data_IF_960018840086
#
_entry.id   IF_960018840086
#
_cell.length_a   1.000
_cell.length_b   1.000
_cell.length_c   1.000
_cell.angle_alpha   90.00
_cell.angle_beta   90.00
_cell.angle_gamma   90.00
#
_symmetry.space_group_name_H-M   'P 1'
#
loop_
_entity.id
_entity.type
_entity.pdbx_description
1 polymer ?
#
# COMPACT_ATOMS: atom_id res chain seq x y z
N UNK A 1 -3.82 6.60 17.01
CA UNK A 1 -4.73 6.18 15.84
C UNK A 1 -3.81 6.39 14.39
N UNK A 2 -3.44 7.36 14.09
CA UNK A 2 -2.71 7.59 12.18
C UNK A 2 -1.23 7.12 12.22
N UNK A 3 -0.42 6.78 14.13
CA UNK A 3 0.95 6.39 13.77
C UNK A 3 0.19 4.44 14.31
N UNK A 4 -0.03 4.17 14.59
CA UNK A 4 -0.65 2.88 14.87
C UNK A 4 -1.01 2.25 13.90
N UNK A 5 -1.85 2.89 12.93
CA UNK A 5 -2.23 2.59 11.48
C UNK A 5 -1.12 2.23 10.64
N UNK A 6 -0.35 3.32 10.56
CA UNK A 6 1.17 3.04 9.75
C UNK A 6 1.57 2.10 10.25
N UNK A 7 1.97 1.71 11.51
CA UNK A 7 2.76 0.50 12.19
C UNK A 7 2.13 -0.72 11.70
N UNK A 8 0.49 -1.00 11.56
CA UNK A 8 0.16 -1.98 11.30
C UNK A 8 0.39 -2.33 9.98
N UNK A 9 0.18 -0.83 9.17
CA UNK A 9 0.32 -1.48 7.84
C UNK A 9 1.63 -1.59 7.15
N UNK A 10 2.53 -0.97 7.89
CA UNK A 10 4.04 -1.66 7.66
C UNK A 10 4.36 -2.92 7.99
N UNK A 11 3.69 -3.92 9.22
CA UNK A 11 3.50 -4.96 9.74
C UNK A 11 3.53 -5.91 8.67
N UNK A 12 2.22 -5.27 7.76
CA UNK A 12 1.21 -6.41 6.99
C UNK A 12 2.05 -6.18 5.64
N UNK A 13 2.63 -5.11 5.57
CA UNK A 13 2.74 -5.00 3.90
C UNK A 13 4.13 -4.68 3.63
N UNK A 14 5.39 -5.04 4.98
CA UNK A 14 6.41 -4.59 4.85
C UNK A 14 6.84 -2.94 4.53
N UNK A 15 6.05 -2.18 4.17
CA UNK A 15 6.43 -0.42 4.18
C UNK A 15 5.61 0.38 3.70
N UNK A 16 5.17 1.58 4.21
CA UNK A 16 4.17 2.33 3.46
C UNK A 16 4.37 3.36 2.28
N UNK A 17 6.05 3.28 2.07
CA UNK A 17 6.34 3.80 0.81
C UNK A 17 6.22 3.46 -0.41
N UNK A 18 5.49 3.76 -1.36
CA UNK A 18 5.57 3.34 -2.27
C UNK A 18 6.82 2.83 -3.38
N UNK A 19 7.64 3.29 -3.35
CA UNK A 19 8.76 3.41 -4.09
C UNK A 19 10.01 1.61 -3.30
N UNK A 20 9.59 1.87 -2.39
CA UNK A 20 9.94 0.58 -1.15
C UNK A 20 8.80 -1.13 -1.83
N UNK A 21 7.67 -0.59 -2.17
CA UNK A 21 6.87 -1.64 -2.38
C UNK A 21 7.37 -1.84 -3.83
N UNK A 22 6.91 -1.32 -4.66
CA UNK A 22 6.62 -1.23 -5.78
C UNK A 22 8.67 -1.37 -6.62
N UNK A 23 9.37 -0.96 -5.76
CA UNK A 23 11.00 -1.17 -6.45
C UNK A 23 11.10 -0.27 -7.49
N UNK A 24 10.04 0.82 -7.41
CA UNK A 24 11.04 1.92 -8.62
C UNK A 24 10.31 2.90 -8.18
N UNK A 25 10.52 4.43 -8.73
CA UNK A 25 10.30 5.13 -7.98
C UNK A 25 9.19 6.22 -8.99
N UNK A 26 7.71 6.14 -8.72
CA UNK A 26 6.78 6.47 -9.52
C UNK A 26 6.44 8.36 -9.56
N UNK A 27 7.76 8.66 -8.70
CA UNK A 27 7.82 10.35 -9.06
C UNK A 27 8.24 10.81 -10.09
N UNK A 28 8.78 9.25 -11.05
CA UNK A 28 9.44 9.67 -12.40
C UNK A 28 8.72 9.43 -13.41
N UNK A 29 9.19 9.93 -14.62
CA UNK A 29 8.12 9.24 -15.61
C UNK A 29 8.28 7.92 -16.26
N UNK A 30 9.71 7.52 -16.41
CA UNK A 30 10.53 6.39 -16.38
C UNK A 30 9.89 4.99 -15.41
N UNK A 31 9.79 5.98 -14.01
CA UNK A 31 9.05 4.26 -12.42
C UNK A 31 7.80 4.64 -13.24
N UNK A 32 6.47 5.70 -13.64
CA UNK A 32 5.33 5.54 -13.94
C UNK A 32 5.02 4.32 -15.02
N UNK A 33 5.64 4.49 -15.89
CA UNK A 33 6.43 3.51 -17.29
C UNK A 33 6.34 2.13 -17.16
N UNK A 34 7.48 2.44 -16.37
CA UNK A 34 7.74 0.69 -15.60
C UNK A 34 6.79 0.04 -14.98
N UNK A 35 6.20 0.32 -14.13
CA UNK A 35 4.83 0.16 -12.93
C UNK A 35 3.66 0.05 -13.86
N UNK A 36 3.45 1.04 -15.03
CA UNK A 36 2.63 0.69 -15.67
C UNK A 36 2.88 -0.90 -16.88
N UNK A 37 3.58 -0.87 -17.23
CA UNK A 37 4.26 -1.80 -18.13
C UNK A 37 3.96 -3.22 -17.47
N UNK A 38 4.81 -3.30 -16.06
CA UNK A 38 4.53 -4.89 -15.57
C UNK A 38 3.45 -5.16 -14.86
N UNK A 39 2.39 -3.92 -14.65
CA UNK A 39 1.06 -3.87 -14.57
C UNK A 39 0.95 -4.02 -12.40
N UNK A 40 2.10 -3.53 -12.25
CA UNK A 40 2.56 -2.91 -10.80
C UNK A 40 1.37 -2.62 -9.94
N UNK A 41 0.66 -1.55 -10.30
CA UNK A 41 -0.26 -1.21 -9.49
C UNK A 41 -1.74 -1.91 -9.47
N UNK A 42 -2.29 -2.65 -10.62
CA UNK A 42 -3.30 -3.53 -10.14
C UNK A 42 -2.66 -4.54 -9.36
N UNK A 43 -2.05 -4.96 -10.10
CA UNK A 43 -1.03 -5.74 -8.35
C UNK A 43 -0.95 -5.66 -6.88
N UNK A 44 -0.46 -4.44 -6.72
CA UNK A 44 -0.19 -4.04 -5.52
C UNK A 44 -0.40 -3.53 -4.96
N UNK A 45 -0.92 -2.23 -5.78
CA UNK A 45 -1.62 -1.16 -5.10
C UNK A 45 -3.67 -1.57 -4.63
N UNK A 46 -4.14 -2.48 -5.61
CA UNK A 46 -5.15 -3.28 -4.89
C UNK A 46 -5.20 -3.81 -3.02
N UNK A 47 -4.51 -4.85 -3.40
CA UNK A 47 -3.77 -5.09 -2.08
C UNK A 47 -3.73 -4.08 -1.05
N UNK A 48 -2.54 -3.33 -1.33
CA UNK A 48 -2.36 -2.64 -0.16
C UNK A 48 -3.78 -1.51 0.25
N UNK A 49 -4.74 -1.36 -0.94
CA UNK A 49 -6.08 -0.03 -0.64
C UNK A 49 -6.80 -1.40 0.48
N UNK A 50 -7.11 -2.51 -0.01
CA UNK A 50 -7.68 -3.59 0.87
C UNK A 50 -7.27 -3.74 2.25
N UNK A 51 -5.67 -4.44 2.29
CA UNK A 51 -4.90 -4.35 3.63
C UNK A 51 -5.59 -2.47 4.58
N UNK A 52 -5.14 -1.61 3.51
CA UNK A 52 -5.41 -0.80 4.55
C UNK A 52 -6.91 -0.61 4.74
N UNK A 53 -7.92 -0.85 4.75
CA UNK A 53 -9.46 -0.67 4.84
C UNK A 53 -9.94 -1.92 6.22
N UNK A 54 -9.17 -2.86 5.89
CA UNK A 54 -9.31 -4.06 6.89
C UNK A 54 -8.53 -3.47 8.22
N UNK A 55 -7.01 -2.85 7.97
CA UNK A 55 -6.49 -2.49 8.99
C UNK A 55 -7.35 -1.08 10.19
N UNK A 56 -7.96 -0.26 9.14
CA UNK A 56 -8.74 0.86 9.62
C UNK A 56 -10.13 -0.32 10.10
N UNK A 57 -11.07 -0.60 9.90
CA UNK A 57 -12.17 -1.84 10.07
C UNK A 57 -11.69 -2.24 11.29
N UNK A 58 -10.70 -3.19 11.84
CA UNK A 58 -10.31 -3.58 12.66
C UNK A 58 -9.85 -3.06 13.96
N UNK A 59 -9.05 -1.30 13.54
CA UNK A 59 -8.63 -0.32 14.90
C UNK A 59 -10.30 0.45 14.97
N UNK A 60 -11.11 0.41 14.06
CA UNK A 60 -12.45 1.16 14.33
C UNK A 60 -13.55 0.68 15.35
N UNK A 61 -13.22 -1.21 15.42
CA UNK A 61 -14.16 -1.77 15.56
C UNK A 61 -15.64 -2.07 14.87
N UNK A 62 -15.56 -1.93 13.32
CA UNK A 62 -17.19 -1.89 12.41
C UNK A 62 -16.99 -3.93 12.88
N UNK A 63 -17.78 -4.05 14.24
CA UNK A 63 -18.27 -5.39 14.31
C UNK A 63 -19.83 -5.33 13.20
N UNK A 64 -19.60 -6.20 12.42
CA UNK A 64 -20.88 -6.71 11.30
C UNK A 64 -21.75 -7.44 11.98
#
# INVERSE_FOLDING_TARGET
KASEFLEEFKKRNGSYICREILRCDISTDEGKDYARSNGLYGRYCTEMVRSAAEILTEMLGDEC
#
